data_IF_255921973209
#
_entry.id   IF_255921973209
#
_cell.length_a   1.000
_cell.length_b   1.000
_cell.length_c   1.000
_cell.angle_alpha   90.00
_cell.angle_beta   90.00
_cell.angle_gamma   90.00
#
_symmetry.space_group_name_H-M   'P 1'
#
loop_
_entity.id
_entity.type
_entity.pdbx_description
1 polymer ?
#
# COMPACT_ATOMS: atom_id res chain seq x y z
N UNK A 1 -21.96 6.28 9.98
CA UNK A 1 -20.82 6.61 9.16
C UNK A 1 -19.50 5.17 10.20
N UNK A 2 -19.30 5.61 11.68
CA UNK A 2 -18.76 4.63 12.21
C UNK A 2 -18.41 3.17 12.42
N UNK A 3 -19.55 2.56 11.59
CA UNK A 3 -19.60 1.34 11.38
C UNK A 3 -18.95 1.23 10.08
N UNK A 4 -19.09 2.12 9.30
CA UNK A 4 -18.75 2.00 7.70
C UNK A 4 -17.06 1.57 8.22
N UNK A 5 -15.96 2.76 8.53
CA UNK A 5 -14.79 2.87 8.71
C UNK A 5 -14.61 1.37 9.83
N UNK A 6 -15.07 1.08 10.88
CA UNK A 6 -15.00 0.28 11.37
C UNK A 6 -15.28 -1.41 10.72
N UNK A 7 -16.00 -1.62 9.86
CA UNK A 7 -16.16 -3.23 8.93
C UNK A 7 -14.69 -2.93 7.86
N UNK A 8 -14.87 -1.89 7.40
CA UNK A 8 -13.19 -1.75 6.77
C UNK A 8 -11.81 -1.80 6.96
N UNK A 9 -11.72 -1.38 8.52
CA UNK A 9 -10.54 -2.15 8.78
C UNK A 9 -10.73 -3.55 9.25
N UNK A 10 -12.15 -3.80 9.68
CA UNK A 10 -11.75 -5.50 9.79
C UNK A 10 -11.84 -6.10 8.52
N UNK A 11 -12.34 -5.82 7.35
CA UNK A 11 -11.84 -6.50 6.00
C UNK A 11 -10.46 -6.52 6.04
N UNK A 12 -9.91 -5.50 6.13
CA UNK A 12 -8.63 -5.62 6.17
C UNK A 12 -7.43 -6.12 6.61
N UNK A 13 -8.12 -6.09 7.86
CA UNK A 13 -7.53 -7.63 9.32
C UNK A 13 -7.86 -8.86 8.78
N UNK A 14 -9.00 -8.92 8.23
CA UNK A 14 -9.17 -10.31 7.88
C UNK A 14 -8.45 -11.28 6.88
N UNK A 15 -8.48 -9.85 5.37
CA UNK A 15 -7.71 -10.48 4.32
C UNK A 15 -5.93 -10.52 4.70
N UNK A 16 -5.46 -9.67 6.02
CA UNK A 16 -4.09 -9.90 6.55
C UNK A 16 -4.10 -10.89 6.92
N UNK A 17 -4.80 -11.31 7.45
CA UNK A 17 -4.75 -12.86 8.31
C UNK A 17 -4.78 -13.96 7.45
N UNK A 18 -5.78 -14.04 6.30
CA UNK A 18 -5.97 -15.24 5.47
C UNK A 18 -4.56 -14.98 4.34
N UNK A 19 -4.23 -13.90 4.20
CA UNK A 19 -2.54 -13.83 3.36
C UNK A 19 -1.84 -14.56 3.81
N UNK A 20 -1.48 -14.41 5.36
CA UNK A 20 -0.91 -14.85 6.13
C UNK A 20 -0.69 -16.16 6.17
N UNK A 21 -2.13 -16.79 6.53
CA UNK A 21 -2.26 -18.04 6.64
C UNK A 21 -2.28 -19.13 5.26
N UNK A 22 -2.19 -18.23 3.71
CA UNK A 22 -1.63 -18.80 2.78
C UNK A 22 -0.04 -18.63 2.75
N UNK A 23 0.39 -17.90 2.78
CA UNK A 23 1.99 -17.91 3.02
C UNK A 23 2.38 -19.22 3.44
N UNK A 24 1.34 -19.39 5.01
CA UNK A 24 2.34 -20.62 5.70
C UNK A 24 2.01 -22.11 5.52
N UNK A 25 0.24 -22.24 4.90
CA UNK A 25 -0.05 -23.58 4.51
C UNK A 25 1.19 -23.63 3.30
N UNK A 26 1.27 -22.77 2.42
CA UNK A 26 2.20 -22.92 1.07
C UNK A 26 0.88 -22.85 -0.30
N UNK A 27 1.18 -22.90 -1.31
CA UNK A 27 0.94 -22.79 -2.38
C UNK A 27 -1.03 -23.69 -2.68
N UNK A 28 -0.19 -25.23 -2.76
CA UNK A 28 -0.74 -26.21 -2.80
C UNK A 28 -2.05 -26.24 -1.91
N UNK A 29 -2.14 -25.96 -1.15
CA UNK A 29 -3.51 -25.40 -0.05
C UNK A 29 -4.00 -24.87 0.38
N UNK A 30 -3.66 -23.52 -0.48
CA UNK A 30 -4.10 -22.06 -0.55
C UNK A 30 -4.84 -21.27 -1.41
N UNK A 31 -4.03 -22.48 -3.04
CA UNK A 31 -4.30 -21.63 -4.31
C UNK A 31 -5.48 -21.10 -4.41
N UNK A 32 -6.53 -22.07 -4.32
CA UNK A 32 -8.46 -21.59 -4.36
C UNK A 32 -8.23 -20.90 -3.82
N UNK A 33 -8.29 -20.36 -2.46
CA UNK A 33 -8.79 -18.92 -1.49
C UNK A 33 -7.88 -18.03 -1.95
N UNK A 34 -6.65 -17.80 -1.95
CA UNK A 34 -5.66 -16.86 -2.92
C UNK A 34 -6.52 -16.97 -4.16
N UNK A 35 -6.78 -17.09 -4.99
CA UNK A 35 -7.59 -16.92 -6.38
C UNK A 35 -9.16 -15.92 -5.99
N UNK A 36 -9.64 -17.00 -5.10
CA UNK A 36 -11.11 -16.19 -4.02
C UNK A 36 -10.54 -14.56 -4.03
N UNK A 37 -10.01 -14.73 -3.03
CA UNK A 37 -9.08 -13.77 -2.32
C UNK A 37 -8.86 -12.16 -3.55
N UNK A 38 -8.53 -13.09 -4.48
CA UNK A 38 -7.57 -12.15 -5.48
C UNK A 38 -8.80 -11.30 -6.37
N UNK A 39 -9.99 -12.23 -6.28
CA UNK A 39 -11.16 -12.07 -7.22
C UNK A 39 -12.12 -11.00 -6.25
N UNK A 40 -12.05 -11.01 -5.00
CA UNK A 40 -12.92 -10.30 -4.43
C UNK A 40 -12.08 -9.04 -4.30
N UNK A 41 -10.47 -8.87 -4.14
CA UNK A 41 -10.02 -7.51 -3.72
C UNK A 41 -10.14 -6.79 -5.30
N UNK A 42 -10.35 -7.51 -6.35
CA UNK A 42 -10.17 -7.15 -7.69
C UNK A 42 -12.15 -6.49 -8.05
N UNK A 43 -13.06 -6.92 -6.97
CA UNK A 43 -14.40 -6.30 -7.20
C UNK A 43 -14.61 -5.43 -5.83
N UNK A 44 -13.66 -4.64 -5.08
CA UNK A 44 -13.90 -3.75 -4.24
C UNK A 44 -13.70 -2.15 -4.81
N UNK A 45 -14.52 -1.43 -4.91
CA UNK A 45 -14.38 -0.20 -5.57
C UNK A 45 -13.83 0.65 -4.35
N UNK A 46 -11.96 1.01 -5.21
CA UNK A 46 -11.44 1.70 -4.48
C UNK A 46 -11.45 3.45 -4.81
N UNK A 47 -11.97 3.65 -3.43
CA UNK A 47 -11.75 5.73 -2.89
C UNK A 47 -10.24 5.50 -2.73
N UNK A 48 -9.63 6.19 -3.41
CA UNK A 48 -8.19 6.90 -3.24
C UNK A 48 -8.00 7.04 -2.05
N UNK A 49 -8.99 7.43 -0.76
CA UNK A 49 -8.63 7.81 0.46
C UNK A 49 -9.00 6.14 1.24
N UNK A 50 -9.13 5.43 1.31
CA UNK A 50 -9.89 4.19 2.17
C UNK A 50 -8.16 3.73 2.80
N UNK A 51 -8.49 4.08 3.81
CA UNK A 51 -6.75 3.66 4.95
C UNK A 51 -6.83 2.16 4.80
N UNK A 52 -7.74 1.12 3.95
CA UNK A 52 -7.66 -0.12 3.80
C UNK A 52 -6.56 -0.40 2.52
N UNK A 53 -6.42 0.58 1.75
CA UNK A 53 -6.14 0.44 0.36
C UNK A 53 -4.05 -0.11 0.74
N UNK A 54 -3.54 1.11 1.67
CA UNK A 54 -2.16 0.21 2.31
C UNK A 54 -2.08 -1.94 2.37
N UNK A 55 -3.04 -1.87 3.30
CA UNK A 55 -3.53 -3.45 3.48
C UNK A 55 -3.84 -4.46 2.63
N UNK A 56 -4.31 -3.73 1.59
CA UNK A 56 -5.04 -4.56 0.22
C UNK A 56 -3.80 -4.45 -0.38
N UNK A 57 -2.48 -3.69 -0.44
CA UNK A 57 -1.36 -3.64 -0.97
C UNK A 57 -0.30 -4.76 -0.76
N UNK A 58 0.01 -4.98 0.83
CA UNK A 58 0.57 -5.86 1.42
C UNK A 58 -0.04 -7.31 1.36
N UNK A 59 -1.35 -7.33 1.52
CA UNK A 59 -1.59 -8.85 0.78
C UNK A 59 -1.93 -9.21 -0.53
N UNK A 60 -1.74 -8.56 -1.28
CA UNK A 60 -1.34 -8.47 -3.14
C UNK A 60 -0.11 -9.14 -3.25
N UNK A 61 0.99 -8.79 -2.38
CA UNK A 61 2.11 -9.22 -2.57
C UNK A 61 2.49 -10.33 -2.00
N UNK A 62 1.73 -10.72 -0.80
CA UNK A 62 1.68 -12.21 0.12
C UNK A 62 0.82 -13.04 -0.90
N UNK A 63 -0.12 -12.74 -1.37
CA UNK A 63 -0.86 -13.93 -2.84
C UNK A 63 0.08 -13.96 -3.93
N UNK A 64 0.60 -12.85 -4.36
CA UNK A 64 1.58 -13.04 -5.36
C UNK A 64 2.45 -13.85 -5.56
N UNK A 65 3.56 -14.26 -4.49
CA UNK A 65 4.14 -14.80 -4.01
C UNK A 65 3.36 -16.47 -3.72
N UNK A 66 2.22 -16.60 -3.40
CA UNK A 66 1.50 -17.30 -3.09
C UNK A 66 1.30 -18.70 -4.75
N UNK A 67 0.72 -17.46 -5.62
CA UNK A 67 0.23 -17.58 -6.49
C UNK A 67 1.29 -17.68 -8.06
N UNK A 68 2.14 -17.59 -7.63
CA UNK A 68 3.32 -17.35 -9.08
C UNK A 68 2.31 -16.37 -9.90
N UNK A 69 2.89 -17.17 -11.19
CA UNK A 69 2.48 -16.83 -12.59
C UNK A 69 0.84 -17.00 -12.23
N UNK A 70 0.22 -17.25 -11.68
CA UNK A 70 -1.19 -17.18 -11.55
C UNK A 70 -1.75 -16.11 -10.95
N UNK A 71 -0.87 -15.06 -10.69
CA UNK A 71 -1.03 -13.87 -10.20
C UNK A 71 -1.57 -12.69 -11.40
N UNK A 72 -0.59 -12.83 -12.60
CA UNK A 72 -0.66 -11.99 -13.94
C UNK A 72 -1.99 -11.74 -14.28
N UNK A 73 -3.38 -12.59 -14.12
CA UNK A 73 -4.42 -11.59 -14.60
C UNK A 73 -4.77 -10.11 -13.30
N UNK A 74 -4.19 -10.41 -12.10
CA UNK A 74 -4.79 -9.67 -11.67
C UNK A 74 -3.93 -8.21 -11.46
N UNK A 75 -2.30 -8.21 -12.06
CA UNK A 75 -1.95 -7.12 -12.38
C UNK A 75 -2.15 -5.78 -12.67
N UNK A 76 -3.54 -6.18 -14.23
CA UNK A 76 -4.19 -4.69 -14.25
C UNK A 76 -5.04 -4.15 -13.27
N UNK A 77 -5.20 -4.89 -12.01
CA UNK A 77 -5.54 -4.43 -10.72
C UNK A 77 -4.67 -4.26 -9.61
N UNK A 78 -3.61 -4.47 -9.34
CA UNK A 78 -2.55 -4.28 -8.40
C UNK A 78 -1.75 -3.25 -8.80
N UNK A 79 -1.37 -2.88 -10.18
CA UNK A 79 -0.02 -2.31 -10.37
C UNK A 79 -0.36 -0.46 -10.53
N UNK A 80 -1.56 -0.01 -11.20
CA UNK A 80 -1.95 1.64 -11.37
C UNK A 80 -2.19 2.02 -10.02
N UNK A 81 -2.45 1.63 -8.94
CA UNK A 81 -1.85 2.65 -7.93
C UNK A 81 -0.66 2.62 -6.97
N UNK A 82 -0.14 1.47 -6.99
CA UNK A 82 1.26 1.05 -6.57
C UNK A 82 2.42 2.14 -7.46
N UNK A 83 2.29 2.05 -8.74
CA UNK A 83 2.90 2.88 -9.66
C UNK A 83 3.05 4.33 -9.53
N UNK A 84 1.42 4.55 -9.04
CA UNK A 84 1.43 6.36 -8.41
C UNK A 84 2.05 6.77 -7.19
N UNK A 85 1.85 5.57 -6.45
CA UNK A 85 2.25 5.65 -4.90
C UNK A 85 4.06 5.45 -4.81
N UNK A 86 4.56 4.71 -5.60
CA UNK A 86 5.87 4.43 -5.95
C UNK A 86 6.38 5.76 -6.69
N UNK A 87 5.45 6.70 -7.09
CA UNK A 87 5.66 7.94 -8.25
C UNK A 87 5.62 9.16 -7.74
N UNK A 88 4.90 9.12 -6.63
CA UNK A 88 4.60 10.24 -5.65
C UNK A 88 5.92 11.74 -5.42
N UNK A 89 6.18 12.54 -5.53
CA UNK A 89 7.12 13.16 -5.42
C UNK A 89 6.82 14.53 -4.73
N UNK A 90 5.13 14.68 -4.27
CA UNK A 90 5.02 15.79 -3.17
C UNK A 90 5.63 15.10 -1.52
N UNK A 91 6.22 14.90 -1.21
CA UNK A 91 6.50 14.01 -0.01
C UNK A 91 7.04 14.79 1.20
N UNK A 92 8.07 16.62 0.21
CA UNK A 92 8.33 17.28 0.86
C UNK A 92 8.11 19.10 0.68
N UNK A 93 7.91 19.76 1.10
CA UNK A 93 7.77 21.20 1.09
C UNK A 93 8.88 22.13 1.72
N UNK A 94 9.22 23.31 1.30
CA UNK A 94 10.14 24.44 1.43
C UNK A 94 9.90 25.70 1.61
N UNK A 95 9.47 25.92 3.07
CA UNK A 95 9.01 26.93 3.08
C UNK A 95 10.24 28.11 3.89
N UNK A 96 9.91 29.69 4.27
CA UNK A 96 10.75 30.76 4.79
C UNK A 96 10.38 30.33 6.59
N UNK A 97 11.43 31.02 7.32
CA UNK A 97 11.05 31.39 8.53
C UNK A 97 10.19 31.86 8.58
N UNK A 98 9.86 33.05 8.59
CA UNK A 98 8.92 33.98 8.17
C UNK A 98 7.26 33.67 7.56
N UNK A 99 7.15 32.22 7.05
CA UNK A 99 5.89 31.99 6.51
C UNK A 99 4.94 30.99 7.52
N UNK A 100 4.23 31.83 8.66
CA UNK A 100 3.81 31.12 9.45
C UNK A 100 3.05 29.73 9.01
N UNK A 101 3.96 28.90 9.55
CA UNK A 101 3.31 27.51 9.32
C UNK A 101 2.54 27.20 10.61
N UNK A 102 0.97 26.41 10.22
CA UNK A 102 -0.28 26.22 10.76
C UNK A 102 1.09 25.31 11.95
N UNK A 103 1.19 25.49 13.32
CA UNK A 103 1.58 24.58 14.29
C UNK A 103 0.54 24.16 14.59
N UNK A 104 -0.39 23.10 13.86
CA UNK A 104 -0.98 21.50 14.05
C UNK A 104 0.48 20.68 14.65
N UNK A 105 0.43 20.17 15.20
CA UNK A 105 1.41 19.51 15.46
C UNK A 105 1.01 17.80 14.74
N UNK A 106 1.45 17.81 13.22
CA UNK A 106 0.95 16.75 12.89
C UNK A 106 2.04 15.72 12.94
N UNK A 107 1.89 14.46 13.61
CA UNK A 107 2.77 13.78 13.69
C UNK A 107 3.23 12.99 12.44
N UNK A 108 2.51 12.98 11.48
CA UNK A 108 3.25 12.56 9.72
C UNK A 108 4.04 13.09 9.60
N UNK A 109 4.20 14.45 10.20
CA UNK A 109 5.14 15.99 9.20
C UNK A 109 6.33 15.90 10.50
N UNK A 110 7.50 15.96 9.55
CA UNK A 110 8.90 16.22 10.40
C UNK A 110 9.37 17.75 9.73
N UNK A 111 9.42 18.48 10.50
CA UNK A 111 10.16 20.25 9.99
C UNK A 111 11.58 20.15 10.39
N UNK A 112 12.77 20.53 9.69
CA UNK A 112 13.73 20.80 9.54
C UNK A 112 14.11 22.19 9.13
N UNK A 113 14.94 22.50 10.02
CA UNK A 113 15.40 24.14 9.68
C UNK A 113 16.72 23.61 9.03
N UNK A 114 16.62 24.49 7.84
CA UNK A 114 18.04 24.95 7.07
C UNK A 114 18.19 26.54 6.70
N UNK A 115 18.80 26.78 8.11
CA UNK A 115 18.84 28.38 8.03
C UNK A 115 17.41 29.06 7.93
N UNK A 116 17.14 29.83 6.61
CA UNK A 116 16.64 30.99 6.79
C UNK A 116 15.43 30.07 6.47
N UNK A 117 15.14 28.80 6.13
CA UNK A 117 13.87 27.82 5.73
C UNK A 117 13.68 26.89 6.06
N UNK A 118 12.82 26.48 6.31
CA UNK A 118 12.30 25.22 7.19
C UNK A 118 12.14 23.96 6.26
N UNK A 119 12.32 22.85 6.05
CA UNK A 119 12.12 21.72 5.04
C UNK A 119 10.81 20.83 5.84
N UNK A 120 9.67 20.81 5.22
CA UNK A 120 8.99 19.89 5.75
C UNK A 120 8.54 18.64 5.16
N UNK A 121 8.82 17.64 6.02
CA UNK A 121 8.69 15.91 5.53
C UNK A 121 7.75 15.37 5.71
N UNK A 122 7.14 15.03 5.02
CA UNK A 122 5.63 13.98 4.74
C UNK A 122 6.01 12.39 5.20
N UNK A 123 6.35 12.29 6.54
CA UNK A 123 6.48 10.66 6.41
C UNK A 123 5.57 9.52 5.85
N UNK A 124 4.98 9.53 6.60
CA UNK A 124 3.22 8.99 5.53
C UNK A 124 3.44 8.82 4.37
N UNK A 125 4.24 9.79 3.12
CA UNK A 125 3.86 9.71 2.11
C UNK A 125 5.37 9.14 1.34
N UNK A 126 6.58 8.92 2.39
CA UNK A 126 7.50 8.21 2.12
C UNK A 126 7.14 6.44 2.63
N UNK A 127 6.66 6.37 3.72
CA UNK A 127 6.23 5.33 3.94
C UNK A 127 5.37 4.42 2.72
N UNK A 128 4.78 4.86 2.17
CA UNK A 128 3.58 4.61 1.45
C UNK A 128 4.52 4.68 0.38
N UNK A 129 5.41 5.49 -0.10
CA UNK A 129 6.29 5.21 -1.53
C UNK A 129 6.93 3.97 -1.55
N UNK A 130 8.07 3.51 -0.22
CA UNK A 130 8.89 2.77 0.07
C UNK A 130 7.95 1.47 0.10
N UNK A 131 6.65 1.59 0.54
CA UNK A 131 5.94 0.11 0.99
C UNK A 131 5.52 -0.41 -0.85
N UNK A 132 5.71 0.77 -1.54
CA UNK A 132 4.91 0.34 -2.91
C UNK A 132 5.73 -0.13 -3.73
N UNK A 133 7.39 0.25 -3.62
CA UNK A 133 8.28 0.05 -4.05
C UNK A 133 8.84 -1.65 -3.90
N UNK A 134 8.82 -1.94 -2.79
CA UNK A 134 8.75 -3.19 -1.83
C UNK A 134 7.75 -4.11 -2.17
N UNK A 135 6.68 -3.52 -2.96
CA UNK A 135 5.58 -4.68 -3.35
C UNK A 135 5.98 -4.94 -5.21
N UNK A 136 6.19 -3.91 -6.03
CA UNK A 136 6.73 -4.08 -7.45
C UNK A 136 7.64 -4.49 -7.22
N UNK A 137 8.89 -4.48 -6.06
CA UNK A 137 9.89 -5.94 -6.47
C UNK A 137 9.38 -7.37 -6.14
N UNK A 138 8.41 -7.45 -5.32
CA UNK A 138 8.31 -8.92 -5.04
C UNK A 138 7.72 -9.22 -5.94
N UNK A 139 6.68 -8.23 -6.74
CA UNK A 139 6.19 -8.99 -8.05
C UNK A 139 6.85 -9.46 -9.06
N UNK A 140 8.30 -8.49 -9.56
CA UNK A 140 9.23 -8.70 -10.06
C UNK A 140 10.22 -10.05 -9.81
N UNK A 141 10.77 -10.25 -8.21
CA UNK A 141 11.11 -11.64 -8.09
C UNK A 141 10.60 -12.68 -8.32
N UNK A 142 9.20 -12.58 -8.15
CA UNK A 142 8.10 -14.19 -7.84
C UNK A 142 7.18 -14.30 -9.88
N UNK A 143 7.30 -13.32 -10.49
CA UNK A 143 6.59 -13.39 -11.82
C UNK A 143 7.74 -13.55 -12.95
N UNK A 144 9.10 -12.74 -13.04
CA UNK A 144 9.69 -12.42 -13.84
C UNK A 144 9.62 -12.34 -14.83
N UNK A 145 9.89 -13.28 -16.21
CA UNK A 145 9.34 -12.98 -17.41
C UNK A 145 8.01 -12.22 -17.70
N UNK A 146 7.32 -12.50 -16.42
CA UNK A 146 5.74 -12.08 -16.99
C UNK A 146 4.73 -11.25 -15.97
N UNK A 147 6.01 -10.44 -15.65
CA UNK A 147 6.07 -8.86 -14.88
C UNK A 147 6.41 -7.62 -16.13
#
# INVERSE_FOLDING_TARGET
MAHAKERSILRAKCMECVSLIAMAVGRDQSREDAQRMMSLIATWQRDADDPTFSYTLQAGARLCKCLGEEFMPYLDVVMPPLLAAASEENYYEVTNEDDEADEEEDDDVATFQLGDKNLQIRISALEEKATACNMLRCYADELKEGF
#
